data_IF_871281973209
#
_entry.id   IF_871281973209
#
_cell.length_a   1.000
_cell.length_b   1.000
_cell.length_c   1.000
_cell.angle_alpha   90.00
_cell.angle_beta   90.00
_cell.angle_gamma   90.00
#
_symmetry.space_group_name_H-M   'P 1'
#
loop_
_entity.id
_entity.type
_entity.pdbx_description
1 polymer ?
#
# COMPACT_ATOMS: atom_id res chain seq x y z
N UNK A 1 13.82 -24.07 76.58
CA UNK A 1 12.38 -23.66 76.75
C UNK A 1 11.95 -22.96 75.38
N UNK A 2 10.91 -24.08 74.40
CA UNK A 2 10.15 -24.26 73.27
C UNK A 2 9.26 -22.36 74.11
N UNK A 3 9.47 -22.02 72.82
CA UNK A 3 7.55 -22.17 72.27
C UNK A 3 7.27 -21.94 70.78
N UNK A 4 6.85 -22.79 70.50
CA UNK A 4 6.14 -22.74 68.46
C UNK A 4 5.26 -21.62 68.20
N UNK A 5 5.58 -21.05 66.80
CA UNK A 5 4.31 -20.59 65.64
C UNK A 5 3.17 -20.63 66.27
N UNK A 6 2.25 -19.43 65.59
CA UNK A 6 1.54 -19.53 65.37
C UNK A 6 1.36 -18.67 64.01
N UNK A 7 0.96 -19.11 62.60
CA UNK A 7 0.54 -18.48 61.29
C UNK A 7 -0.93 -17.67 61.14
N UNK A 8 -0.76 -16.53 61.07
CA UNK A 8 -1.81 -16.17 60.49
C UNK A 8 -1.43 -15.43 59.22
N UNK A 9 -2.07 -15.85 57.91
CA UNK A 9 -1.94 -15.63 56.59
C UNK A 9 -3.64 -14.65 56.84
N UNK A 10 -3.31 -13.41 56.24
CA UNK A 10 -4.56 -12.45 55.75
C UNK A 10 -4.34 -11.72 54.61
N UNK A 11 -4.52 -12.91 53.43
CA UNK A 11 -4.51 -12.04 51.83
C UNK A 11 -5.73 -10.84 52.21
N UNK A 12 -5.58 -10.15 51.47
CA UNK A 12 -7.10 -9.75 50.87
C UNK A 12 -6.45 -7.98 50.32
N UNK A 13 -6.11 -7.69 49.03
CA UNK A 13 -7.04 -7.20 48.06
C UNK A 13 -6.98 -5.92 48.14
N UNK A 14 -6.48 -4.99 47.02
CA UNK A 14 -6.57 -3.88 46.63
C UNK A 14 -5.84 -3.56 44.90
N UNK A 15 -6.79 -3.03 44.25
CA UNK A 15 -7.03 -3.43 42.80
C UNK A 15 -5.89 -2.72 42.01
N UNK A 16 -5.30 -3.49 41.19
CA UNK A 16 -5.26 -3.32 39.28
C UNK A 16 -5.05 -1.79 39.16
N UNK A 17 -3.94 -1.33 38.71
CA UNK A 17 -3.74 -0.39 37.62
C UNK A 17 -3.13 -0.76 36.32
N UNK A 18 -4.00 -1.76 35.87
CA UNK A 18 -3.42 -2.16 34.78
C UNK A 18 -4.09 -0.70 33.44
N UNK A 19 -3.08 -0.45 33.11
CA UNK A 19 -3.42 0.94 31.78
C UNK A 19 -3.42 -0.50 30.83
N UNK A 20 -4.40 -0.52 29.90
CA UNK A 20 -4.71 -1.17 28.51
C UNK A 20 -3.59 -1.07 28.05
N UNK A 21 -2.73 -0.94 26.86
CA UNK A 21 -2.54 -0.58 25.57
C UNK A 21 -3.31 -1.33 24.58
N UNK A 22 -4.37 -0.64 24.21
CA UNK A 22 -5.02 -0.43 22.85
C UNK A 22 -4.52 -0.26 21.57
N UNK A 23 -3.43 -1.08 21.07
CA UNK A 23 -3.30 -1.71 19.45
C UNK A 23 -3.87 -2.31 19.34
N UNK A 24 -4.85 -2.11 18.32
CA UNK A 24 -5.61 -2.97 17.72
C UNK A 24 -4.83 -2.81 16.59
N UNK A 25 -3.94 -3.85 16.39
CA UNK A 25 -2.81 -3.60 15.14
C UNK A 25 -4.07 -4.45 13.87
N UNK A 26 -4.94 -3.46 13.19
CA UNK A 26 -5.41 -3.74 11.31
C UNK A 26 -4.54 -3.58 10.54
N UNK A 27 -3.45 -4.93 10.91
CA UNK A 27 -3.30 -4.72 9.50
C UNK A 27 -3.04 -6.52 9.18
N UNK A 28 -3.43 -6.36 7.67
CA UNK A 28 -3.58 -7.53 6.75
C UNK A 28 -5.03 -8.61 6.79
N UNK A 29 -5.88 -7.91 6.00
CA UNK A 29 -6.42 -8.51 4.80
C UNK A 29 -7.24 -7.40 3.81
N UNK A 30 -6.71 -8.11 2.82
CA UNK A 30 -7.50 -7.06 1.22
C UNK A 30 -6.40 -6.32 0.75
N UNK A 31 -6.03 -6.74 -0.39
CA UNK A 31 -5.08 -6.81 -1.79
C UNK A 31 -3.69 -6.72 -1.89
N UNK A 32 -3.22 -6.96 -0.80
CA UNK A 32 -1.50 -7.40 -0.51
C UNK A 32 -1.32 -8.55 -1.05
N UNK A 33 -2.39 -9.47 -1.42
CA UNK A 33 -1.77 -10.97 -1.50
C UNK A 33 -1.68 -10.89 -3.14
N UNK A 34 -2.03 -9.78 -3.97
CA UNK A 34 -2.36 -10.17 -5.79
C UNK A 34 -0.62 -9.58 -6.26
N UNK A 35 -0.03 -8.94 -5.23
CA UNK A 35 1.57 -8.80 -5.60
C UNK A 35 2.18 -9.65 -4.68
N UNK A 36 2.24 -10.64 -4.35
CA UNK A 36 3.16 -12.27 -3.69
C UNK A 36 2.99 -12.87 -4.44
N UNK A 37 2.46 -13.07 -5.73
CA UNK A 37 2.86 -14.62 -6.27
C UNK A 37 3.38 -14.28 -7.41
N UNK A 38 3.62 -13.04 -8.18
CA UNK A 38 4.59 -13.27 -9.10
C UNK A 38 6.23 -12.23 -8.94
N UNK A 39 6.46 -12.08 -8.33
CA UNK A 39 7.71 -11.61 -7.66
C UNK A 39 8.82 -12.95 -7.43
N UNK A 40 8.39 -13.87 -6.77
CA UNK A 40 8.80 -14.94 -6.15
C UNK A 40 9.12 -16.33 -6.99
N UNK A 41 8.36 -16.16 -8.05
CA UNK A 41 8.92 -17.28 -8.92
C UNK A 41 9.09 -16.72 -10.68
N UNK A 42 9.91 -16.87 -10.83
CA UNK A 42 10.57 -16.57 -12.33
C UNK A 42 9.79 -17.37 -13.41
N UNK A 43 8.40 -17.46 -13.43
CA UNK A 43 7.71 -17.94 -14.13
C UNK A 43 6.74 -16.23 -14.88
N UNK A 44 7.51 -16.05 -15.61
CA UNK A 44 6.56 -15.32 -17.07
C UNK A 44 6.21 -16.64 -17.94
N UNK A 45 5.12 -16.79 -18.01
CA UNK A 45 3.91 -17.12 -18.02
C UNK A 45 3.34 -16.56 -18.69
N UNK A 46 4.16 -15.73 -19.56
CA UNK A 46 3.04 -15.43 -21.17
C UNK A 46 1.33 -15.69 -21.18
N UNK A 47 0.97 -15.42 -21.09
CA UNK A 47 -0.58 -15.79 -21.47
C UNK A 47 -0.64 -14.29 -22.38
N UNK A 48 -0.99 -14.66 -23.60
CA UNK A 48 -1.70 -13.45 -24.10
C UNK A 48 -3.01 -13.40 -23.85
N UNK A 49 -3.32 -13.42 -22.90
CA UNK A 49 -5.08 -12.78 -22.52
C UNK A 49 -4.94 -11.58 -22.77
N UNK A 50 -6.00 -10.96 -23.85
CA UNK A 50 -5.93 -9.96 -24.27
C UNK A 50 -5.32 -8.70 -22.93
N UNK A 51 -5.13 -7.12 -23.04
CA UNK A 51 -4.44 -6.17 -22.09
C UNK A 51 -5.96 -5.40 -21.37
N UNK A 52 -7.00 -6.06 -21.65
CA UNK A 52 -8.41 -6.00 -20.51
C UNK A 52 -8.78 -6.27 -19.42
N UNK A 53 -8.08 -6.94 -19.22
CA UNK A 53 -8.53 -7.89 -17.54
C UNK A 53 -7.01 -7.20 -16.71
N UNK A 54 -5.94 -6.67 -16.62
CA UNK A 54 -5.37 -6.34 -15.90
C UNK A 54 -4.98 -4.76 -15.53
N UNK A 55 -4.93 -4.61 -14.35
CA UNK A 55 -4.96 -3.83 -13.65
C UNK A 55 -3.96 -2.44 -14.44
N UNK A 56 -4.47 -0.86 -14.61
CA UNK A 56 -3.64 -0.37 -15.31
C UNK A 56 -1.78 -0.33 -14.84
N UNK A 57 -1.89 -0.03 -13.44
CA UNK A 57 -0.61 -0.25 -12.97
C UNK A 57 0.48 -1.38 -13.15
N UNK A 58 -0.08 -2.81 -13.65
CA UNK A 58 0.37 -4.06 -14.00
C UNK A 58 0.66 -3.95 -15.01
N UNK A 59 0.67 -2.83 -16.39
CA UNK A 59 1.34 -3.11 -17.62
C UNK A 59 2.84 -3.86 -17.67
N UNK A 60 2.77 -4.00 -18.67
CA UNK A 60 4.11 -4.71 -18.46
C UNK A 60 5.52 -4.03 -18.72
N UNK A 61 5.13 -2.57 -18.94
CA UNK A 61 6.01 -1.56 -19.16
C UNK A 61 6.38 -1.25 -17.32
N UNK A 62 5.44 -0.90 -17.12
CA UNK A 62 5.55 -0.93 -15.16
C UNK A 62 6.20 -1.76 -14.51
N UNK A 63 5.81 -2.74 -15.06
CA UNK A 63 6.80 -4.31 -14.48
C UNK A 63 8.16 -4.26 -14.49
N UNK A 64 8.40 -4.08 -15.70
CA UNK A 64 9.70 -4.50 -16.55
C UNK A 64 10.42 -3.09 -15.82
N UNK A 65 9.99 -2.09 -15.28
CA UNK A 65 10.93 -0.70 -14.88
C UNK A 65 11.03 -1.18 -13.18
N UNK A 66 10.08 -1.79 -13.01
CA UNK A 66 10.24 -2.15 -11.29
C UNK A 66 11.39 -3.09 -11.31
N UNK A 67 11.58 -4.29 -11.54
CA UNK A 67 12.63 -4.98 -12.23
C UNK A 67 13.82 -3.93 -12.55
N UNK A 68 14.03 -2.99 -13.31
CA UNK A 68 14.98 -2.48 -13.40
C UNK A 68 15.78 -1.58 -12.27
N UNK A 69 15.00 -1.32 -11.12
CA UNK A 69 15.57 -0.84 -10.37
C UNK A 69 16.49 -1.46 -9.79
N UNK A 70 16.47 -2.71 -9.63
CA UNK A 70 17.67 -3.55 -8.60
C UNK A 70 17.73 -3.46 -7.42
N UNK A 71 16.74 -3.72 -7.23
CA UNK A 71 16.65 -3.53 -5.37
C UNK A 71 16.87 -5.44 -4.60
N UNK A 72 17.54 -4.60 -3.61
CA UNK A 72 17.87 -5.44 -2.54
C UNK A 72 16.46 -6.13 -1.76
N UNK A 73 16.49 -7.48 -1.66
CA UNK A 73 15.39 -8.41 -0.91
C UNK A 73 14.41 -6.97 0.39
N UNK A 74 15.05 -6.25 1.04
CA UNK A 74 14.93 -5.18 2.03
C UNK A 74 14.50 -4.25 1.20
N UNK A 75 15.32 -3.58 0.57
CA UNK A 75 14.12 -2.79 -0.07
C UNK A 75 12.83 -3.31 -1.21
N UNK A 76 12.69 -4.00 -1.38
CA UNK A 76 12.01 -4.70 -2.30
C UNK A 76 10.59 -4.50 -1.23
N UNK A 77 10.91 -5.38 0.02
CA UNK A 77 10.03 -5.31 1.18
C UNK A 77 9.32 -3.72 0.89
N UNK A 78 10.38 -2.91 1.31
CA UNK A 78 9.80 -0.92 1.40
C UNK A 78 9.19 -0.56 0.40
N UNK A 79 9.64 -1.46 -0.96
CA UNK A 79 9.35 -0.51 -2.40
C UNK A 79 7.57 -1.26 -2.40
N UNK A 80 7.29 -2.93 -1.94
CA UNK A 80 5.92 -2.95 -1.85
C UNK A 80 4.96 -2.59 -1.11
N UNK A 81 5.16 -1.96 0.05
CA UNK A 81 4.79 -1.70 0.74
C UNK A 81 4.54 0.18 0.78
N UNK A 82 5.26 0.76 0.32
CA UNK A 82 5.03 1.90 -0.46
C UNK A 82 4.56 2.54 -1.64
N UNK A 83 4.26 1.47 -2.83
CA UNK A 83 3.60 1.19 -3.78
C UNK A 83 1.96 0.56 -3.41
N UNK A 84 2.10 -0.25 -2.33
CA UNK A 84 0.70 -0.85 -2.06
C UNK A 84 -0.14 0.15 -1.37
N UNK A 85 1.05 0.95 -0.40
CA UNK A 85 -0.06 2.02 -0.02
C UNK A 85 -0.42 3.16 -0.45
N UNK A 86 0.58 3.48 -1.84
CA UNK A 86 -0.25 4.42 -2.73
C UNK A 86 -0.86 4.17 -3.66
N UNK A 87 -1.48 2.84 -4.00
CA UNK A 87 -2.44 2.35 -4.64
C UNK A 87 -3.69 1.95 -3.97
N UNK A 88 -3.66 1.51 -2.58
CA UNK A 88 -4.70 1.23 -1.68
C UNK A 88 -5.36 3.02 -1.20
N UNK A 89 -4.53 3.67 -0.92
CA UNK A 89 -5.02 4.82 -0.44
C UNK A 89 -5.86 6.06 -1.83
N UNK A 90 -4.85 5.84 -2.88
CA UNK A 90 -5.75 6.65 -4.13
C UNK A 90 -7.16 5.89 -4.28
N UNK A 91 -7.52 4.73 -4.63
CA UNK A 91 -8.38 3.48 -4.85
C UNK A 91 -9.53 4.08 -3.39
N UNK A 92 -8.87 3.85 -2.18
CA UNK A 92 -10.09 3.98 -1.01
C UNK A 92 -10.34 5.73 -0.95
N UNK A 93 -9.77 6.23 -1.58
CA UNK A 93 -9.97 7.90 -1.39
C UNK A 93 -11.11 8.43 -2.49
N UNK A 94 -10.92 7.53 -3.48
CA UNK A 94 -12.04 7.72 -4.85
C UNK A 94 -12.88 7.21 -4.72
N UNK A 95 -12.76 6.05 -4.22
CA UNK A 95 -14.08 5.17 -3.68
C UNK A 95 -14.95 6.42 -2.59
N UNK A 96 -14.60 6.52 -1.50
CA UNK A 96 -14.97 7.40 -0.67
C UNK A 96 -15.85 8.86 -1.16
N UNK A 97 -15.05 9.53 -2.07
CA UNK A 97 -15.62 10.50 -2.77
C UNK A 97 -16.56 10.31 -3.21
N UNK A 98 -16.84 9.42 -4.45
CA UNK A 98 -18.09 8.75 -5.40
C UNK A 98 -18.77 8.27 -4.12
N UNK A 99 -19.04 7.41 -3.23
CA UNK A 99 -19.80 7.40 -2.23
C UNK A 99 -20.64 8.65 -1.59
N UNK A 100 -19.39 9.87 -1.20
CA UNK A 100 -20.03 10.84 -0.77
C UNK A 100 -20.48 12.34 -1.46
N UNK A 101 -20.47 11.62 -3.09
CA UNK A 101 -21.17 12.68 -3.91
C UNK A 101 -20.07 14.24 -3.98
N UNK A 102 -18.89 14.23 -3.55
CA UNK A 102 -18.20 14.77 -3.61
C UNK A 102 -18.11 16.17 -4.70
N UNK A 103 -18.19 17.68 -4.52
CA UNK A 103 -18.11 18.31 -5.36
C UNK A 103 -16.52 17.99 -5.90
N UNK A 104 -16.63 18.82 -7.35
CA UNK A 104 -15.02 18.59 -8.27
C UNK A 104 -13.81 17.20 -7.60
N UNK A 105 -14.34 16.11 -7.88
CA UNK A 105 -14.09 14.77 -7.57
C UNK A 105 -12.86 14.99 -8.30
N UNK A 106 -13.07 15.57 -9.54
CA UNK A 106 -11.82 15.43 -10.34
C UNK A 106 -10.41 16.23 -10.00
N UNK A 107 -10.40 17.04 -9.35
CA UNK A 107 -9.02 17.93 -8.89
C UNK A 107 -9.23 16.82 -7.28
N UNK A 108 -10.35 16.45 -6.84
CA UNK A 108 -9.64 16.37 -5.66
C UNK A 108 -9.36 15.13 -5.40
N UNK A 109 -9.50 14.28 -6.85
CA UNK A 109 -8.49 12.83 -6.76
C UNK A 109 -7.13 13.25 -7.06
N UNK A 110 -7.09 14.55 -8.38
CA UNK A 110 -5.59 14.94 -8.42
C UNK A 110 -4.58 15.26 -7.46
N UNK A 111 -4.96 15.56 -6.27
CA UNK A 111 -4.36 16.44 -4.87
C UNK A 111 -4.05 14.91 -4.57
N UNK A 112 -4.88 14.16 -4.03
CA UNK A 112 -4.94 12.98 -3.71
C UNK A 112 -3.76 11.86 -4.37
N UNK A 113 -3.83 11.75 -5.23
CA UNK A 113 -2.80 11.05 -6.46
C UNK A 113 -1.47 11.79 -6.01
N UNK A 114 -1.60 13.05 -5.81
CA UNK A 114 0.09 13.54 -5.58
C UNK A 114 0.78 13.66 -4.29
N UNK A 115 -0.82 13.63 -3.38
CA UNK A 115 -0.03 13.27 -1.70
C UNK A 115 0.41 12.05 -1.04
N UNK A 116 -0.22 10.78 -2.24
CA UNK A 116 -0.19 9.60 -1.58
C UNK A 116 1.20 9.14 -2.21
N UNK A 117 1.38 10.06 -3.94
CA UNK A 117 2.78 9.53 -4.85
C UNK A 117 4.24 10.40 -3.73
N UNK A 118 3.66 11.83 -2.97
CA UNK A 118 5.24 12.10 -2.24
C UNK A 118 5.25 11.35 -1.23
N UNK A 119 4.07 10.88 -0.22
CA UNK A 119 4.48 9.77 0.41
C UNK A 119 5.09 8.83 0.19
N UNK A 120 5.23 7.81 -0.98
CA UNK A 120 5.55 6.97 -1.65
C UNK A 120 7.49 7.10 -1.79
N UNK A 121 7.27 8.47 -2.47
CA UNK A 121 8.55 9.25 -2.76
C UNK A 121 9.70 9.46 -1.91
N UNK A 122 8.79 9.85 -0.36
CA UNK A 122 9.91 10.10 0.75
C UNK A 122 9.97 8.31 1.12
N UNK A 123 9.72 7.52 1.06
CA UNK A 123 10.03 6.07 1.83
C UNK A 123 11.33 5.64 0.57
N UNK A 124 10.68 5.72 -0.53
CA UNK A 124 11.94 5.28 -1.80
C UNK A 124 13.09 6.08 -1.73
N UNK A 125 13.07 7.09 -1.08
CA UNK A 125 14.14 8.20 -1.21
C UNK A 125 15.01 7.91 -0.01
N UNK A 126 14.53 6.99 1.24
CA UNK A 126 15.44 7.06 2.57
C UNK A 126 15.91 5.37 2.26
N UNK A 127 15.68 4.68 1.15
CA UNK A 127 16.11 3.57 1.25
C UNK A 127 16.81 2.55 -0.15
N UNK A 128 16.71 3.48 -0.85
CA UNK A 128 17.56 3.43 -2.25
C UNK A 128 19.10 4.19 -2.59
N UNK A 129 19.80 4.12 -2.77
CA UNK A 129 20.72 4.69 -3.56
C UNK A 129 20.25 5.35 -4.63
N UNK A 130 21.16 6.59 -5.21
CA UNK A 130 20.99 7.25 -6.55
C UNK A 130 20.63 7.05 -7.34
N UNK A 131 21.58 5.96 -7.91
CA UNK A 131 20.92 5.19 -9.36
C UNK A 131 20.04 4.36 -9.26
N UNK A 132 19.76 3.51 -8.34
CA UNK A 132 18.26 2.82 -7.78
C UNK A 132 17.06 3.99 -7.92
N UNK A 133 17.72 5.15 -7.30
CA UNK A 133 16.70 6.44 -6.97
C UNK A 133 16.05 6.86 -8.49
N UNK A 134 17.35 7.11 -9.69
CA UNK A 134 16.82 7.18 -10.78
C UNK A 134 16.44 6.54 -11.02
N UNK A 135 16.32 5.40 -11.54
CA UNK A 135 15.62 4.11 -11.95
C UNK A 135 14.04 4.01 -11.13
N UNK A 136 14.19 4.33 -10.18
CA UNK A 136 12.65 4.55 -9.39
C UNK A 136 12.18 5.42 -10.02
N UNK A 137 12.62 6.52 -10.56
CA UNK A 137 11.93 7.77 -11.71
C UNK A 137 11.23 7.69 -12.43
N UNK A 138 11.52 6.40 -13.29
CA UNK A 138 11.42 6.21 -14.20
C UNK A 138 10.16 5.53 -14.23
N UNK A 139 10.53 4.30 -13.41
CA UNK A 139 9.46 3.82 -12.81
C UNK A 139 7.92 4.54 -12.37
N UNK A 140 8.45 5.58 -11.60
CA UNK A 140 6.79 6.07 -10.92
C UNK A 140 6.64 7.11 -11.73
N UNK A 141 6.89 7.38 -12.98
CA UNK A 141 6.39 8.61 -14.29
C UNK A 141 5.36 7.43 -14.76
N UNK A 142 6.06 5.89 -15.12
CA UNK A 142 5.24 5.13 -15.79
C UNK A 142 3.99 4.39 -14.35
N UNK A 143 4.07 4.00 -13.73
CA UNK A 143 3.05 3.97 -12.49
C UNK A 143 2.06 5.42 -12.65
N UNK A 144 2.29 6.45 -12.64
CA UNK A 144 1.84 7.69 -12.41
C UNK A 144 0.62 7.85 -13.62
N UNK A 145 0.64 7.18 -15.00
CA UNK A 145 0.44 7.69 -16.31
C UNK A 145 -0.78 6.49 -16.39
N UNK A 146 0.06 5.11 -15.88
CA UNK A 146 -1.23 4.27 -15.83
C UNK A 146 -2.09 4.14 -14.69
N UNK A 147 -2.09 4.86 -13.80
CA UNK A 147 -2.93 5.38 -12.78
C UNK A 147 -4.00 6.57 -13.24
N UNK A 148 -3.37 7.38 -14.20
CA UNK A 148 -4.19 8.69 -15.17
C UNK A 148 -5.90 8.33 -15.51
N UNK A 149 -6.19 7.19 -15.70
CA UNK A 149 -7.43 6.75 -15.61
C UNK A 149 -8.51 6.27 -15.08
N UNK A 150 -7.37 6.64 -13.83
CA UNK A 150 -8.60 6.87 -12.33
C UNK A 150 -8.84 8.04 -11.84
N UNK A 151 -7.96 9.19 -12.54
CA UNK A 151 -7.85 10.45 -12.49
C UNK A 151 -8.64 11.15 -13.18
N UNK A 152 -8.66 10.82 -14.72
CA UNK A 152 -9.43 11.15 -15.79
C UNK A 152 -10.00 10.02 -16.26
N UNK A 153 -11.59 9.35 -16.33
CA UNK A 153 -11.67 8.48 -16.85
C UNK A 153 -12.33 8.95 -18.09
N UNK A 154 -11.74 8.17 -19.41
CA UNK A 154 -12.69 8.66 -20.79
C UNK A 154 -14.18 8.98 -20.44
N UNK A 155 -14.26 10.09 -20.78
CA UNK A 155 -15.64 10.62 -20.63
C UNK A 155 -16.30 9.84 -21.91
N UNK A 156 -17.41 8.68 -21.46
CA UNK A 156 -18.23 8.59 -22.09
C UNK A 156 -18.95 8.90 -23.10
N UNK A 157 -17.88 8.30 -24.43
CA UNK A 157 -18.62 8.69 -25.28
C UNK A 157 -20.02 8.14 -25.23
N UNK A 158 -21.02 9.60 -25.59
CA UNK A 158 -22.43 8.90 -25.87
C UNK A 158 -22.42 8.53 -27.21
N UNK A 159 -22.60 6.75 -26.84
CA UNK A 159 -23.58 6.11 -27.83
C UNK A 159 -25.27 6.85 -27.81
N UNK A 160 -25.34 8.04 -28.60
CA UNK A 160 -26.14 8.17 -29.49
C UNK A 160 -26.48 7.45 -30.62
N UNK A 161 -27.22 6.38 -30.69
CA UNK A 161 -28.01 6.19 -32.00
C UNK A 161 -29.06 6.50 -31.23
#
# INVERSE_FOLDING_TARGET
MDDYAVVEIKTILTPSNLRRPTMKTRWQTGLGGILLALIASGSLAAEEGGLQGRPPWMQPQVVKASVAIKMTADQQAVFREAVGGFLDGLTTEYVSMMKQQKDDIPRRIKQARSRHARKMDRKMRAVLDDQQYDRYQTYRKLLLASTDVMVNPPGRRGRRG
#
